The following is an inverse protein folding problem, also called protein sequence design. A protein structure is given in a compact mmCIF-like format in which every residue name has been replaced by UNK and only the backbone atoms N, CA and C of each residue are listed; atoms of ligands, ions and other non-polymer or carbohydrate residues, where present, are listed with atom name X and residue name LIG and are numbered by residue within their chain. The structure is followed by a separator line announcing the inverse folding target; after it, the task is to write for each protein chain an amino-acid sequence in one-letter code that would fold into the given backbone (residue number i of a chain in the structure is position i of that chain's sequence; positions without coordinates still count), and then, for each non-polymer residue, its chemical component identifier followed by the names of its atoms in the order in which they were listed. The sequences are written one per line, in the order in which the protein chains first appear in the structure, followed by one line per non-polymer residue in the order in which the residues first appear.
data_IF_942725315209
#
_entry.id   IF_942725315209
#
_cell.length_a   1.000
_cell.length_b   1.000
_cell.length_c   1.000
_cell.angle_alpha   90.00
_cell.angle_beta   90.00
_cell.angle_gamma   90.00
#
_symmetry.space_group_name_H-M   'P 1'
#
loop_
_entity.id
_entity.type
_entity.pdbx_description
1 polymer ?
#
# COMPACT_ATOMS: atom_id res chain seq x y z
N UNK A 1 -1.42 -20.73 4.25
CA UNK A 1 -1.79 -19.34 4.17
C UNK A 1 -3.10 -18.93 3.44
N UNK A 2 -4.58 -18.68 3.93
CA UNK A 2 -5.31 -18.08 3.25
C UNK A 2 -4.93 -16.81 2.38
N UNK A 3 -5.37 -16.81 1.15
CA UNK A 3 -5.34 -15.28 0.52
C UNK A 3 -5.39 -14.15 1.18
N UNK A 4 -4.55 -13.37 1.34
CA UNK A 4 -5.15 -12.19 1.81
C UNK A 4 -3.85 -11.01 2.22
N UNK A 5 -3.88 -10.34 3.27
CA UNK A 5 -2.85 -9.02 3.63
C UNK A 5 -2.21 -9.45 4.91
N UNK A 6 -0.78 -9.76 5.29
CA UNK A 6 -0.66 -9.97 6.50
C UNK A 6 0.34 -8.94 7.44
N UNK A 7 0.40 -8.69 8.51
CA UNK A 7 1.30 -7.97 9.05
C UNK A 7 2.38 -9.73 10.02
N UNK A 8 3.97 -9.22 9.79
CA UNK A 8 4.13 -10.21 10.81
C UNK A 8 5.68 -9.11 11.12
N UNK A 9 6.11 -10.00 12.49
CA UNK A 9 7.69 -9.87 13.15
C UNK A 9 7.93 -11.21 13.07
N UNK A 10 9.56 -11.03 13.01
CA UNK A 10 10.54 -12.26 14.12
C UNK A 10 10.79 -11.85 15.35
N UNK A 11 10.81 -13.22 15.93
CA UNK A 11 11.30 -12.71 17.99
C UNK A 11 13.00 -13.19 17.10
N UNK A 12 13.76 -12.04 17.99
CA UNK A 12 15.72 -12.38 17.70
C UNK A 12 15.98 -12.59 19.38
N UNK A 13 16.06 -13.25 19.78
CA UNK A 13 16.51 -13.04 21.32
C UNK A 13 15.67 -12.90 22.16
N UNK A 14 13.90 -13.32 21.86
CA UNK A 14 13.19 -12.38 22.79
C UNK A 14 12.67 -11.21 22.29
N UNK A 15 12.91 -10.29 21.35
CA UNK A 15 12.49 -9.07 21.14
C UNK A 15 11.97 -9.18 19.62
N UNK A 16 10.65 -8.67 19.34
CA UNK A 16 10.34 -8.61 17.94
C UNK A 16 10.70 -7.54 17.27
N UNK A 17 10.83 -8.24 16.11
CA UNK A 17 11.33 -6.77 14.79
C UNK A 17 10.92 -7.17 13.64
N UNK A 18 10.88 -5.99 13.12
CA UNK A 18 10.35 -6.13 11.42
C UNK A 18 11.15 -7.21 10.76
N UNK A 19 11.00 -7.70 9.69
CA UNK A 19 12.45 -8.05 8.71
C UNK A 19 12.93 -7.29 8.02
N UNK A 20 14.19 -7.06 8.31
CA UNK A 20 15.22 -5.94 7.54
C UNK A 20 15.29 -6.17 6.70
N UNK A 21 15.04 -6.92 5.77
CA UNK A 21 15.08 -7.24 4.05
C UNK A 21 13.30 -7.11 3.64
N UNK A 22 12.75 -6.87 4.22
CA UNK A 22 11.34 -6.55 3.76
C UNK A 22 10.82 -4.88 4.13
N UNK A 23 11.04 -4.03 3.05
CA UNK A 23 10.54 -2.68 2.98
C UNK A 23 9.27 -2.56 2.88
N UNK A 24 8.43 -3.31 3.12
CA UNK A 24 6.78 -2.87 2.95
C UNK A 24 6.27 -3.22 4.57
N UNK A 25 6.04 -2.08 5.18
CA UNK A 25 5.28 -2.38 6.19
C UNK A 25 3.93 -2.09 6.30
N UNK A 26 3.04 -2.80 7.85
CA UNK A 26 1.67 -2.18 7.86
C UNK A 26 1.78 -1.80 9.31
N UNK A 27 0.71 -0.59 9.71
CA UNK A 27 0.48 -0.28 10.96
C UNK A 27 -1.40 -0.45 11.22
N UNK A 28 -0.84 -1.31 12.25
CA UNK A 28 -2.02 -1.88 12.96
C UNK A 28 -2.33 -2.01 14.34
N UNK A 29 -3.53 -1.18 15.04
CA UNK A 29 -3.26 -1.14 16.43
C UNK A 29 -1.91 -0.44 17.07
N UNK A 30 -1.57 0.90 16.38
CA UNK A 30 -0.42 1.34 16.65
C UNK A 30 1.46 0.96 16.55
N UNK A 31 0.80 -0.42 16.12
CA UNK A 31 2.02 -1.57 15.82
C UNK A 31 2.40 -1.70 14.88
N UNK A 32 3.86 -1.29 14.08
CA UNK A 32 4.57 -1.47 13.09
C UNK A 32 4.63 -2.91 12.81
N UNK A 33 4.60 -3.37 11.78
CA UNK A 33 4.41 -5.00 11.27
C UNK A 33 5.34 -4.78 9.98
N UNK A 34 6.12 -6.02 9.44
CA UNK A 34 6.76 -6.15 8.22
C UNK A 34 5.24 -6.48 7.42
N UNK A 35 5.41 -6.25 6.18
CA UNK A 35 4.10 -6.67 4.99
C UNK A 35 4.26 -7.79 4.40
N UNK A 36 3.25 -8.85 4.28
CA UNK A 36 3.25 -9.85 3.12
C UNK A 36 1.79 -9.94 2.70
N UNK A 37 1.46 -10.04 1.40
CA UNK A 37 0.47 -10.70 1.08
C UNK A 37 0.48 -11.75 0.41
N UNK A 38 -0.41 -13.06 0.77
CA UNK A 38 -0.36 -14.05 -0.04
C UNK A 38 -1.44 -14.29 -1.03
N UNK A 39 -1.21 -14.64 -2.66
CA UNK A 39 -1.71 -14.60 -3.44
C UNK A 39 -2.33 -13.29 -3.25
N UNK A 40 -1.52 -12.43 -3.89
CA UNK A 40 -1.88 -11.11 -4.51
C UNK A 40 -2.56 -11.37 -5.83
N UNK A 41 -3.14 -10.13 -6.14
CA UNK A 41 -3.91 -10.05 -7.62
C UNK A 41 -3.77 -8.79 -7.73
N UNK A 42 -2.91 -7.53 -6.90
CA UNK A 42 -2.74 -6.13 -7.50
C UNK A 42 -1.44 -6.30 -6.58
N UNK A 43 -0.31 -5.29 -7.82
CA UNK A 43 0.83 -4.56 -7.22
C UNK A 43 0.74 -2.96 -7.60
N UNK A 44 0.71 -2.28 -6.76
CA UNK A 44 0.69 -1.03 -6.51
C UNK A 44 2.14 -0.45 -7.23
N UNK A 45 2.61 0.44 -8.08
CA UNK A 45 3.88 1.07 -8.39
C UNK A 45 3.68 2.44 -8.43
N UNK A 46 4.40 2.95 -7.96
CA UNK A 46 4.79 4.69 -7.39
C UNK A 46 6.18 4.73 -8.59
N UNK A 47 6.28 5.27 -9.80
CA UNK A 47 7.74 5.42 -10.14
C UNK A 47 8.06 7.09 -9.73
N UNK A 48 9.34 7.33 -9.52
CA UNK A 48 9.68 8.45 -9.67
C UNK A 48 10.31 9.00 -7.90
N UNK A 49 9.86 10.04 -7.32
CA UNK A 49 10.19 10.19 -6.06
C UNK A 49 10.94 9.49 -5.43
N UNK A 50 12.33 9.97 -5.84
CA UNK A 50 13.73 9.37 -5.17
C UNK A 50 14.16 10.12 -3.70
N UNK A 51 13.53 11.24 -3.77
CA UNK A 51 13.66 12.03 -2.57
C UNK A 51 12.54 11.72 -1.86
N UNK A 52 11.29 11.44 -1.60
CA UNK A 52 10.60 10.94 -0.89
C UNK A 52 11.15 10.16 0.34
N UNK A 53 10.53 10.15 1.56
CA UNK A 53 11.11 9.44 2.96
C UNK A 53 10.46 8.15 3.09
N UNK A 54 8.79 8.49 2.97
CA UNK A 54 7.70 7.72 2.74
C UNK A 54 6.54 7.67 1.76
N UNK A 55 6.26 6.66 0.89
CA UNK A 55 5.02 6.70 0.27
C UNK A 55 4.25 5.63 0.98
N UNK A 56 3.08 6.07 0.95
CA UNK A 56 2.15 5.08 1.53
C UNK A 56 1.41 4.98 0.54
N UNK A 57 0.28 3.84 0.51
CA UNK A 57 -1.28 3.73 -0.36
C UNK A 57 -2.27 3.64 0.53
N UNK A 58 -3.37 4.20 0.28
CA UNK A 58 -4.65 4.12 1.17
C UNK A 58 -5.70 4.50 -0.08
N UNK A 59 -6.83 3.86 0.18
CA UNK A 59 -7.82 3.56 -0.51
C UNK A 59 -9.80 3.08 0.49
N UNK A 60 -10.17 2.25 -0.49
CA UNK A 60 -11.64 1.97 -0.39
C UNK A 60 -11.09 0.72 1.08
N UNK A 61 -10.46 -0.64 0.08
CA UNK A 61 -9.82 -1.51 1.00
C UNK A 61 -9.56 -1.30 2.21
N UNK A 62 -8.68 -0.25 2.84
CA UNK A 62 -7.98 -0.19 3.96
C UNK A 62 -9.30 1.31 4.80
N UNK A 63 -10.45 1.41 4.41
CA UNK A 63 -11.52 2.46 4.83
C UNK A 63 -10.04 4.08 4.94
N UNK A 64 -9.87 4.57 3.85
CA UNK A 64 -8.74 5.44 3.58
C UNK A 64 -7.80 5.74 4.79
N UNK A 65 -7.43 4.67 5.94
CA UNK A 65 -6.41 5.23 6.65
C UNK A 65 -4.99 5.45 6.44
N UNK A 66 -4.78 6.22 6.33
CA UNK A 66 -3.31 6.76 5.40
C UNK A 66 -2.19 6.32 6.60
N UNK A 67 -2.17 5.07 7.84
CA UNK A 67 -0.91 5.11 8.11
C UNK A 67 -1.02 3.68 7.88
N UNK A 68 -2.08 3.04 7.60
CA UNK A 68 -1.87 1.38 7.43
C UNK A 68 -1.04 0.64 6.55
N UNK A 69 -0.79 1.26 5.33
CA UNK A 69 0.58 0.55 4.46
C UNK A 69 1.44 1.45 3.65
N UNK A 70 2.19 1.37 4.01
CA UNK A 70 4.00 1.98 3.72
C UNK A 70 4.06 1.10 2.68
N UNK A 71 4.88 1.36 1.01
CA UNK A 71 5.19 1.19 0.07
C UNK A 71 7.02 0.76 0.35
N UNK A 72 7.17 -0.34 -0.03
CA UNK A 72 8.77 -0.33 -0.37
C UNK A 72 9.55 -0.07 -1.79
N UNK A 73 10.82 1.00 -1.06
CA UNK A 73 11.44 1.23 -2.58
C UNK A 73 12.47 0.15 -3.24
N UNK A 74 12.13 -0.19 -4.34
CA UNK A 74 12.72 -0.87 -5.27
C UNK A 74 13.27 -0.34 -6.12
N UNK A 75 15.08 0.38 -6.52
CA UNK A 75 15.15 0.91 -7.52
C UNK A 75 14.50 2.51 -7.45
N UNK A 76 14.09 2.91 -8.99
CA UNK A 76 13.51 4.27 -9.22
C UNK A 76 11.80 3.74 -8.61
N UNK A 77 11.99 3.06 -8.36
CA UNK A 77 10.09 3.13 -8.07
C UNK A 77 9.33 2.11 -6.06
N UNK A 78 8.58 3.02 -5.49
CA UNK A 78 7.87 2.41 -5.20
C UNK A 78 6.46 1.15 -4.80
N UNK A 79 6.55 0.26 -4.13
CA UNK A 79 5.94 -1.22 -4.37
C UNK A 79 5.23 -1.55 -3.38
N UNK A 80 4.39 -1.85 -3.38
CA UNK A 80 3.70 -3.08 -2.49
C UNK A 80 2.24 -3.75 -3.23
N UNK A 81 2.49 -4.96 -2.93
CA UNK A 81 2.05 -5.89 -3.83
C UNK A 81 0.58 -6.74 -3.04
N UNK A 82 -0.95 -6.59 -2.74
CA UNK A 82 -1.65 -6.61 -2.24
C UNK A 82 -3.10 -7.70 -2.36
N UNK A 83 -3.49 -8.11 -1.73
CA UNK A 83 -5.03 -8.50 -1.94
C UNK A 83 -5.80 -7.87 -1.77
N UNK A 84 -6.40 -7.47 -2.95
CA UNK A 84 -7.21 -6.30 -2.73
C UNK A 84 -8.98 -7.18 -3.34
N UNK A 85 -9.82 -6.64 -2.62
CA UNK A 85 -11.10 -6.97 -2.58
C UNK A 85 -11.43 -7.05 -4.62
N UNK A 86 -12.47 -8.12 -4.76
CA UNK A 86 -12.89 -7.90 -6.39
C UNK A 86 -13.92 -6.57 -6.43
N UNK A 87 -13.86 -6.31 -8.04
CA UNK A 87 -14.80 -5.06 -8.63
C UNK A 87 -13.94 -3.56 -8.08
N UNK A 88 -14.52 -2.71 -8.17
CA UNK A 88 -14.17 -1.39 -8.04
C UNK A 88 -13.23 -0.88 -6.73
N UNK A 89 -12.42 -0.81 -6.60
CA UNK A 89 -11.20 -0.22 -5.48
C UNK A 89 -11.06 1.62 -6.01
N UNK A 90 -11.02 2.10 -4.99
CA UNK A 90 -10.52 3.77 -5.04
C UNK A 90 -9.18 3.46 -4.37
N UNK A 91 -8.36 4.28 -4.94
CA UNK A 91 -6.76 4.87 -4.11
C UNK A 91 -6.56 5.63 -4.20
N UNK A 92 -5.84 6.38 -3.29
CA UNK A 92 -4.30 7.20 -3.66
C UNK A 92 -3.08 6.98 -3.08
N UNK A 93 -2.18 7.79 -3.88
CA UNK A 93 -0.87 7.71 -3.20
C UNK A 93 -0.68 8.91 -1.94
N UNK A 94 0.35 8.96 -0.80
CA UNK A 94 0.65 9.55 0.33
C UNK A 94 2.05 9.75 0.20
N UNK A 95 2.75 10.73 -0.64
CA UNK A 95 4.05 10.93 -0.39
C UNK A 95 4.40 12.20 0.18
N UNK A 96 5.51 11.39 1.24
CA UNK A 96 5.68 12.62 2.79
C UNK A 96 4.50 13.10 3.21
N UNK A 97 3.21 12.88 3.49
CA UNK A 97 2.29 12.99 3.82
C UNK A 97 1.02 13.68 2.80
N UNK A 98 1.58 14.35 1.20
CA UNK A 98 0.83 14.90 0.65
C UNK A 98 -0.15 13.92 -0.37
N UNK A 99 -1.35 13.86 -0.27
CA UNK A 99 -2.57 13.57 -1.19
C UNK A 99 -2.03 13.21 -2.54
N UNK A 100 -1.74 12.46 -3.33
CA UNK A 100 -1.05 12.29 -5.24
C UNK A 100 -2.19 11.08 -5.44
N UNK A 101 -3.22 11.53 -7.22
CA UNK A 101 -3.67 11.01 -7.63
C UNK A 101 -2.54 9.62 -8.92
N UNK A 102 -2.19 8.80 -8.61
CA UNK A 102 -1.68 7.72 -9.62
C UNK A 102 -1.45 8.39 -11.16
N UNK A 103 -0.09 8.69 -10.72
CA UNK A 103 0.24 9.40 -12.40
C UNK A 103 0.38 8.35 -13.38
N UNK A 104 0.72 7.37 -12.69
CA UNK A 104 0.80 6.05 -14.02
C UNK A 104 -0.88 5.19 -14.31
N UNK A 105 -1.84 5.94 -14.13
CA UNK A 105 -3.15 5.46 -13.92
C UNK A 105 -4.13 6.52 -14.38
N UNK A 106 -4.38 6.15 -15.91
CA UNK A 106 -5.44 7.12 -16.38
C UNK A 106 -7.08 6.60 -15.70
N UNK A 107 -7.45 6.05 -15.30
CA UNK A 107 -8.85 5.56 -14.66
C UNK A 107 -8.61 6.59 -13.15
N UNK A 108 -9.97 7.29 -13.31
CA UNK A 108 -9.81 8.22 -11.79
C UNK A 108 -11.49 8.53 -11.56
N UNK A 109 -11.93 9.03 -10.72
CA UNK A 109 -13.21 9.72 -10.65
C UNK A 109 -13.16 10.99 -10.00
N UNK A 110 -13.82 11.42 -9.83
CA UNK A 110 -14.24 12.85 -9.20
C UNK A 110 -14.62 12.32 -7.92
N UNK A 111 -14.02 13.46 -6.32
CA UNK A 111 -14.71 12.75 -5.21
C UNK A 111 -14.99 14.23 -4.73
N UNK A 112 -15.97 14.11 -3.58
CA UNK A 112 -16.13 15.30 -2.71
C UNK A 112 -14.98 16.66 -2.37
N UNK A 113 -14.04 16.16 -2.38
CA UNK A 113 -12.70 17.17 -1.95
C UNK A 113 -12.21 18.03 -3.74
N UNK A 114 -12.82 17.55 -4.63
CA UNK A 114 -12.09 18.41 -5.45
C UNK A 114 -10.98 18.10 -6.33
N UNK A 115 -10.42 16.90 -5.26
CA UNK A 115 -9.09 16.25 -5.99
C UNK A 115 -9.21 15.30 -6.92
N UNK A 116 -10.36 13.76 -6.42
CA UNK A 116 -10.87 12.91 -7.02
C UNK A 116 -9.98 11.31 -6.44
N UNK A 117 -10.25 10.25 -7.21
CA UNK A 117 -9.26 9.29 -6.75
C UNK A 117 -8.80 8.14 -7.92
N UNK A 118 -8.38 7.94 -7.58
CA UNK A 118 -7.17 6.73 -9.02
C UNK A 118 -7.72 5.64 -8.87
N UNK A 119 -8.64 4.90 -9.82
CA UNK A 119 -9.80 3.40 -9.87
C UNK A 119 -8.64 2.47 -10.21
N UNK A 120 -8.86 1.28 -9.70
CA UNK A 120 -8.18 -0.23 -9.94
C UNK A 120 -9.44 -0.63 -10.24
N UNK A 121 -9.59 -2.00 -10.85
CA UNK A 121 -10.65 -3.03 -11.09
C UNK A 121 -9.75 -4.16 -10.89
N UNK A 122 -10.69 -5.15 -9.87
CA UNK A 122 -10.01 -6.31 -10.01
C UNK A 122 -10.92 -7.44 -10.41
N UNK A 123 -10.34 -8.34 -11.32
CA UNK A 123 -11.63 -8.97 -11.90
C UNK A 123 -11.31 -10.60 -11.10
N UNK A 124 -12.30 -11.52 -11.50
CA UNK A 124 -12.38 -12.74 -10.96
C UNK A 124 -12.02 -13.42 -11.84
N UNK A 125 -10.74 -14.46 -11.47
CA UNK A 125 -10.00 -15.15 -12.48
C UNK A 125 -10.59 -16.96 -12.07
#
# INVERSE_FOLDING_TARGET
LTPGNYGYKFIVDGNWITDPANTCYSVEGGETNSFIAVKPNHTFRLKGYNNARTVRVSGSFNNWNEDQYTMGRKGDEWIISMKLPEGKNRYKFLVDGNWILDPGNKLWEPNEHNTGNSVVWIENN
#
